data_IF_193027038377
#
_entry.id   IF_193027038377
#
_cell.length_a   1.000
_cell.length_b   1.000
_cell.length_c   1.000
_cell.angle_alpha   90.00
_cell.angle_beta   90.00
_cell.angle_gamma   90.00
#
_symmetry.space_group_name_H-M   'P 1'
#
loop_
_entity.id
_entity.type
_entity.pdbx_description
1 polymer ?
#
# COMPACT_ATOMS: atom_id res chain seq x y z
N UNK A 1 36.33 -3.85 2.98
CA UNK A 1 34.88 -3.67 3.65
C UNK A 1 33.56 -3.99 2.47
N UNK A 2 33.20 -5.10 2.95
CA UNK A 2 32.09 -6.07 2.40
C UNK A 2 31.17 -5.36 0.92
N UNK A 3 31.19 -5.45 -0.55
CA UNK A 3 29.97 -4.90 -0.92
C UNK A 3 28.82 -5.81 -1.06
N UNK A 4 28.18 -6.33 0.06
CA UNK A 4 27.14 -6.54 0.25
C UNK A 4 26.02 -4.96 -0.35
N UNK A 5 25.53 -5.27 -1.30
CA UNK A 5 23.95 -4.53 -1.51
C UNK A 5 22.72 -5.02 -1.30
N UNK A 6 22.00 -4.82 -0.44
CA UNK A 6 22.24 -3.41 0.34
C UNK A 6 23.03 -3.18 0.93
N UNK A 7 23.74 -2.26 1.40
CA UNK A 7 24.70 -1.63 2.04
C UNK A 7 24.74 -1.44 3.54
N UNK A 8 23.67 -2.06 4.07
CA UNK A 8 23.16 -2.24 5.08
C UNK A 8 22.58 -3.77 5.97
N UNK A 9 22.85 -4.60 5.05
CA UNK A 9 22.70 -6.14 5.75
C UNK A 9 23.37 -6.41 6.77
N UNK A 10 24.65 -5.89 7.17
CA UNK A 10 25.20 -5.86 8.55
C UNK A 10 25.57 -7.58 8.38
N UNK A 11 25.08 -8.53 9.91
CA UNK A 11 24.96 -9.45 10.11
C UNK A 11 23.96 -10.46 10.21
N UNK A 12 22.88 -9.40 9.42
CA UNK A 12 21.39 -10.08 9.07
C UNK A 12 21.19 -10.84 7.87
N UNK A 13 21.10 -12.36 7.72
CA UNK A 13 21.29 -13.41 6.70
C UNK A 13 19.59 -12.78 5.63
N UNK A 14 20.21 -12.67 3.92
CA UNK A 14 18.65 -12.03 3.57
C UNK A 14 17.56 -12.93 3.53
N UNK A 15 18.08 -14.72 3.82
CA UNK A 15 16.77 -15.66 4.16
C UNK A 15 15.84 -14.88 5.30
N UNK A 16 16.02 -14.40 6.81
CA UNK A 16 15.98 -13.87 7.41
C UNK A 16 14.88 -12.46 7.11
N UNK A 17 15.59 -11.17 6.62
CA UNK A 17 14.74 -10.11 5.52
C UNK A 17 13.26 -10.28 5.20
N UNK A 18 14.09 -12.01 4.45
CA UNK A 18 13.05 -11.91 3.50
C UNK A 18 12.03 -12.28 4.34
N UNK A 19 11.82 -13.67 4.86
CA UNK A 19 11.33 -14.62 6.09
C UNK A 19 9.99 -13.17 6.59
N UNK A 20 10.62 -12.31 7.56
CA UNK A 20 10.28 -10.80 7.84
C UNK A 20 9.38 -10.04 7.38
N UNK A 21 9.53 -10.06 6.29
CA UNK A 21 9.27 -9.14 4.99
C UNK A 21 8.20 -9.80 4.60
N UNK A 22 8.07 -10.74 4.14
CA UNK A 22 6.60 -11.43 3.77
C UNK A 22 5.93 -11.59 4.93
N UNK A 23 6.17 -12.10 6.16
CA UNK A 23 5.89 -12.44 7.12
C UNK A 23 4.43 -11.21 7.60
N UNK A 24 5.58 -9.78 7.58
CA UNK A 24 4.50 -8.91 8.55
C UNK A 24 3.85 -8.09 6.92
N UNK A 25 4.07 -7.94 5.55
CA UNK A 25 3.03 -7.78 4.73
C UNK A 25 1.81 -8.81 4.57
N UNK A 26 2.02 -10.07 4.77
CA UNK A 26 0.99 -10.86 4.88
C UNK A 26 0.12 -10.71 6.58
N UNK A 27 0.58 -10.48 7.45
CA UNK A 27 -0.03 -10.32 8.57
C UNK A 27 -0.91 -9.11 8.51
N UNK A 28 -0.41 -7.85 7.93
CA UNK A 28 -0.93 -6.91 7.85
C UNK A 28 -2.02 -6.56 6.87
N UNK A 29 -2.03 -7.28 5.91
CA UNK A 29 -2.16 -7.27 4.70
C UNK A 29 -3.64 -8.46 4.91
N UNK A 30 -3.88 -9.32 5.77
CA UNK A 30 -4.63 -10.27 6.31
C UNK A 30 -5.96 -9.27 6.80
N UNK A 31 -5.04 -8.34 7.79
CA UNK A 31 -6.51 -7.28 7.99
C UNK A 31 -6.82 -7.90 9.27
N UNK A 32 -8.49 -7.84 8.94
CA UNK A 32 -9.36 -7.90 10.53
C UNK A 32 -9.02 -9.57 10.65
N UNK A 33 -8.38 -10.63 9.82
CA UNK A 33 -8.63 -11.61 10.32
C UNK A 33 -7.78 -12.38 11.38
N UNK A 34 -6.78 -11.27 11.68
CA UNK A 34 -5.86 -11.45 13.23
C UNK A 34 -7.02 -11.24 14.32
N UNK A 35 -7.07 -10.18 14.53
CA UNK A 35 -8.12 -9.66 15.91
C UNK A 35 -9.29 -10.62 15.19
N UNK A 36 -10.10 -11.00 14.40
CA UNK A 36 -11.48 -11.70 14.63
C UNK A 36 -11.26 -13.12 14.71
N UNK A 37 -9.85 -13.47 14.65
CA UNK A 37 -9.37 -14.78 15.25
C UNK A 37 -8.56 -15.24 16.38
N UNK A 38 -8.02 -14.10 16.73
CA UNK A 38 -6.95 -13.78 17.84
C UNK A 38 -7.85 -13.04 18.89
N UNK A 39 -8.41 -12.29 18.96
CA UNK A 39 -8.71 -11.62 19.88
C UNK A 39 -7.86 -9.89 19.36
N UNK A 40 -8.28 -9.29 19.85
CA UNK A 40 -7.55 -7.86 19.85
C UNK A 40 -6.19 -7.98 20.83
N UNK A 41 -6.22 -8.69 21.91
CA UNK A 41 -5.33 -9.31 22.65
C UNK A 41 -4.20 -9.78 21.84
N UNK A 42 -4.33 -11.33 21.53
CA UNK A 42 -3.83 -11.97 20.74
C UNK A 42 -3.35 -11.18 19.37
N UNK A 43 -3.90 -10.14 18.69
CA UNK A 43 -3.72 -9.57 17.70
C UNK A 43 -2.49 -8.58 18.25
N UNK A 44 -2.58 -7.53 19.36
CA UNK A 44 -1.76 -7.01 19.78
C UNK A 44 -0.50 -7.68 20.03
N UNK A 45 -0.26 -9.06 20.62
CA UNK A 45 1.03 -9.89 20.95
C UNK A 45 1.89 -9.86 19.89
N UNK A 46 0.78 -10.40 18.44
CA UNK A 46 1.55 -10.54 17.43
C UNK A 46 2.30 -9.37 16.49
N UNK A 47 1.27 -8.67 16.98
CA UNK A 47 2.01 -6.91 16.42
C UNK A 47 3.31 -6.72 17.18
N UNK A 48 3.06 -7.11 17.97
CA UNK A 48 4.50 -6.61 19.60
C UNK A 48 5.87 -7.61 19.07
N UNK A 49 5.38 -8.95 18.97
CA UNK A 49 6.15 -9.68 18.08
C UNK A 49 6.74 -9.11 16.66
N UNK A 50 6.06 -9.15 15.67
CA UNK A 50 6.41 -8.66 14.77
C UNK A 50 7.63 -7.41 14.84
N UNK A 51 7.10 -6.73 15.70
CA UNK A 51 8.04 -5.37 16.61
C UNK A 51 9.07 -5.64 16.61
N UNK A 52 9.13 -6.56 17.67
CA UNK A 52 10.84 -6.94 18.01
C UNK A 52 11.51 -7.46 17.04
N UNK A 53 10.97 -8.73 16.74
CA UNK A 53 11.81 -8.97 15.68
C UNK A 53 12.07 -8.17 14.47
N UNK A 54 11.46 -6.72 14.03
CA UNK A 54 11.84 -5.78 12.68
C UNK A 54 12.90 -5.08 14.06
N UNK A 55 12.97 -4.59 15.32
CA UNK A 55 13.87 -3.62 15.51
C UNK A 55 15.06 -5.01 16.23
N UNK A 56 15.45 -6.10 16.51
CA UNK A 56 16.09 -6.93 16.84
C UNK A 56 17.03 -6.99 14.82
N UNK A 57 16.26 -7.07 13.85
CA UNK A 57 16.92 -6.79 12.61
C UNK A 57 17.74 -5.66 12.47
N UNK A 58 16.83 -4.17 12.90
CA UNK A 58 17.35 -3.10 12.92
C UNK A 58 18.50 -3.36 13.66
N UNK A 59 18.84 -3.45 14.89
CA UNK A 59 19.74 -3.50 15.59
C UNK A 59 20.80 -4.11 14.76
N UNK A 60 21.24 -5.53 14.32
CA UNK A 60 21.70 -5.89 13.43
C UNK A 60 22.20 -5.62 12.52
N UNK A 61 21.46 -4.72 11.51
CA UNK A 61 21.70 -4.23 10.24
C UNK A 61 22.22 -3.52 9.91
N UNK A 62 22.19 -2.33 11.18
CA UNK A 62 22.68 -0.89 11.40
C UNK A 62 22.38 0.33 10.47
N UNK A 63 21.42 -0.13 9.66
CA UNK A 63 20.67 1.07 8.22
C UNK A 63 20.98 2.41 9.03
N UNK A 64 21.38 2.97 8.00
CA UNK A 64 21.55 4.40 7.78
C UNK A 64 20.65 5.05 7.89
N UNK A 65 19.94 6.12 8.90
CA UNK A 65 18.67 6.69 8.69
C UNK A 65 18.97 8.26 7.75
N UNK A 66 20.14 8.75 7.43
CA UNK A 66 20.52 9.73 6.94
C UNK A 66 19.87 9.61 5.32
N UNK A 67 19.82 8.56 4.75
CA UNK A 67 19.44 8.72 3.24
C UNK A 67 18.06 7.80 3.33
N UNK A 68 17.35 8.55 4.59
CA UNK A 68 15.48 8.61 4.43
C UNK A 68 15.10 9.74 3.84
N UNK A 69 13.66 9.57 3.01
CA UNK A 69 13.09 10.64 3.01
C UNK A 69 12.81 12.09 3.91
N UNK A 70 13.17 13.04 4.19
CA UNK A 70 12.90 13.94 4.82
C UNK A 70 11.56 14.58 5.41
N UNK A 71 10.81 14.42 3.72
CA UNK A 71 9.34 14.74 3.98
C UNK A 71 8.73 13.92 4.83
N UNK A 72 8.90 12.37 4.78
CA UNK A 72 8.46 11.10 5.90
C UNK A 72 8.83 11.44 7.32
N UNK A 73 9.98 12.05 7.51
CA UNK A 73 10.34 12.40 8.95
C UNK A 73 9.55 13.84 9.55
N UNK A 74 9.44 14.49 9.06
CA UNK A 74 8.60 16.23 8.86
C UNK A 74 7.17 16.07 9.39
N UNK A 75 6.92 14.90 8.05
CA UNK A 75 5.06 14.98 8.55
C UNK A 75 4.78 13.79 9.83
N UNK A 76 5.83 12.85 10.10
CA UNK A 76 5.55 12.04 11.38
C UNK A 76 6.07 13.22 12.87
N UNK A 77 7.34 14.02 12.77
CA UNK A 77 7.23 15.15 13.77
C UNK A 77 6.28 16.07 13.61
N UNK A 78 5.75 16.43 12.67
CA UNK A 78 4.35 17.12 13.06
C UNK A 78 3.14 16.44 13.56
N UNK A 79 3.00 14.90 13.14
CA UNK A 79 1.77 14.09 13.92
C UNK A 79 2.07 14.07 15.37
N UNK A 80 3.35 13.88 15.91
CA UNK A 80 4.01 14.04 17.60
C UNK A 80 3.53 15.60 17.53
N UNK A 81 4.01 16.62 16.78
CA UNK A 81 4.09 17.76 17.50
C UNK A 81 2.38 18.05 18.01
N UNK A 82 1.34 17.96 17.31
CA UNK A 82 0.12 17.53 17.02
C UNK A 82 -0.44 17.06 18.69
N UNK A 83 0.68 16.05 18.93
CA UNK A 83 -0.05 15.73 20.57
C UNK A 83 0.23 16.82 21.80
N UNK A 84 0.72 18.27 21.91
CA UNK A 84 0.76 19.18 22.09
C UNK A 84 -0.44 19.81 22.79
N UNK A 85 -1.31 19.57 21.68
CA UNK A 85 -2.94 20.28 21.73
C UNK A 85 -3.94 19.18 21.34
N UNK A 86 -3.53 17.79 21.05
CA UNK A 86 -4.48 16.74 21.27
C UNK A 86 -5.66 17.27 22.18
N UNK A 87 -6.80 17.07 22.14
CA UNK A 87 -8.08 16.52 22.80
C UNK A 87 -7.74 15.13 23.82
N UNK A 88 -7.14 14.68 23.10
CA UNK A 88 -7.36 13.08 22.90
C UNK A 88 -5.91 12.48 22.98
N UNK A 89 -5.17 13.02 24.47
CA UNK A 89 -3.37 12.77 23.98
C UNK A 89 -2.91 10.99 24.27
N UNK A 90 -3.96 10.21 25.23
CA UNK A 90 -3.66 8.97 24.94
C UNK A 90 -3.75 8.00 24.09
N UNK A 91 -5.41 8.73 23.13
CA UNK A 91 -4.89 8.05 21.99
C UNK A 91 -3.82 8.56 20.74
N UNK A 92 -3.51 9.79 20.69
CA UNK A 92 -2.95 10.25 19.73
C UNK A 92 -1.56 9.62 20.19
N UNK A 93 -1.13 9.39 21.33
CA UNK A 93 0.00 8.73 21.64
C UNK A 93 0.08 7.15 21.52
N UNK A 94 -0.89 6.48 21.36
CA UNK A 94 -1.06 5.28 20.77
C UNK A 94 -0.59 4.94 19.25
N UNK A 95 -1.38 5.85 18.58
CA UNK A 95 -2.07 5.95 17.31
C UNK A 95 -0.09 6.57 16.72
N UNK A 96 0.27 7.36 17.35
CA UNK A 96 1.58 7.67 16.86
C UNK A 96 2.83 6.45 17.28
N UNK A 97 2.35 6.12 18.37
CA UNK A 97 3.44 4.55 18.16
C UNK A 97 3.13 3.73 17.40
N UNK A 98 1.91 3.14 17.18
CA UNK A 98 1.67 2.21 15.58
C UNK A 98 2.59 2.56 14.66
N UNK A 99 2.20 4.49 13.98
CA UNK A 99 2.78 4.90 13.13
C UNK A 99 4.02 5.17 12.81
N UNK A 100 4.74 5.03 13.57
CA UNK A 100 6.27 4.98 13.93
C UNK A 100 6.71 3.81 13.35
N UNK A 101 5.78 2.79 14.68
CA UNK A 101 6.63 1.06 14.15
C UNK A 101 6.15 0.62 13.04
N UNK A 102 5.06 1.43 12.56
CA UNK A 102 4.95 0.77 11.21
C UNK A 102 5.55 1.41 9.70
N UNK A 103 5.81 2.54 10.49
CA UNK A 103 7.69 3.30 9.21
C UNK A 103 8.70 2.57 9.53
N UNK A 104 9.02 1.86 11.07
CA UNK A 104 9.73 1.43 11.05
C UNK A 104 10.12 -0.04 10.33
N UNK A 105 8.65 -0.84 10.48
CA UNK A 105 9.17 -2.09 9.71
C UNK A 105 9.46 -1.87 7.83
N UNK A 106 8.70 -0.65 7.78
CA UNK A 106 8.92 0.02 6.11
C UNK A 106 10.31 -0.10 5.95
N UNK A 107 11.08 0.98 7.23
CA UNK A 107 12.44 1.21 6.98
C UNK A 107 13.51 0.04 7.19
N UNK A 108 12.98 -1.00 7.49
CA UNK A 108 13.90 -2.52 8.04
C UNK A 108 13.85 -3.15 6.39
N UNK A 109 12.85 -3.36 5.85
CA UNK A 109 12.20 -4.23 4.75
C UNK A 109 13.25 -3.35 3.47
N UNK A 110 13.13 -1.80 3.58
CA UNK A 110 13.60 -1.35 2.47
C UNK A 110 15.07 -1.12 2.66
N UNK A 111 15.92 -1.24 3.52
CA UNK A 111 17.19 -1.49 3.89
C UNK A 111 17.98 -2.34 3.79
N UNK A 112 16.90 -3.63 4.24
CA UNK A 112 17.80 -5.06 3.82
C UNK A 112 17.35 -5.80 2.90
N UNK A 113 16.54 -5.58 2.48
CA UNK A 113 16.40 -5.98 0.77
C UNK A 113 16.08 -5.50 -0.49
N UNK A 114 16.38 -6.02 -1.58
CA UNK A 114 16.73 -5.49 -3.08
C UNK A 114 15.47 -5.42 -3.42
N UNK A 115 15.38 -4.78 -4.63
CA UNK A 115 13.92 -3.61 -5.22
C UNK A 115 13.29 -5.40 -5.68
N UNK A 116 13.84 -6.37 -6.22
CA UNK A 116 13.61 -7.69 -6.51
C UNK A 116 13.41 -8.52 -5.25
N UNK A 117 13.17 -8.30 -4.36
CA UNK A 117 13.20 -9.53 -3.23
C UNK A 117 11.93 -8.58 -2.44
N UNK A 118 12.04 -7.22 -2.71
CA UNK A 118 10.90 -7.03 -1.94
C UNK A 118 9.61 -7.17 -2.90
N UNK A 119 9.57 -7.17 -3.95
CA UNK A 119 8.71 -7.48 -5.10
C UNK A 119 8.24 -9.21 -4.83
N UNK A 120 9.43 -10.35 -4.89
CA UNK A 120 9.10 -11.35 -4.26
C UNK A 120 8.63 -11.21 -3.22
N UNK A 121 8.97 -10.74 -1.72
CA UNK A 121 7.77 -10.34 -0.25
C UNK A 121 6.75 -9.94 -0.55
N UNK A 122 6.18 -9.06 -1.30
CA UNK A 122 5.00 -8.57 -1.53
C UNK A 122 4.50 -9.63 -2.58
N UNK A 123 4.76 -10.00 -3.46
CA UNK A 123 4.09 -11.00 -4.50
C UNK A 123 3.67 -12.30 -3.09
N UNK A 124 4.36 -12.72 -2.37
CA UNK A 124 4.28 -14.07 -1.58
C UNK A 124 2.99 -13.74 -0.65
N UNK A 125 3.61 -12.20 0.03
CA UNK A 125 2.49 -12.64 1.10
C UNK A 125 1.16 -12.07 0.23
N UNK A 126 0.93 -11.01 -0.66
CA UNK A 126 -0.36 -11.17 -1.25
C UNK A 126 -1.27 -12.47 -1.91
N UNK A 127 -0.09 -13.29 -2.14
CA UNK A 127 -0.79 -14.53 -2.99
C UNK A 127 -1.02 -15.25 -1.58
N UNK A 128 -0.71 -15.33 -0.49
CA UNK A 128 -1.24 -16.16 0.35
C UNK A 128 -2.50 -15.48 1.04
N UNK A 129 -2.48 -14.33 1.38
CA UNK A 129 -3.56 -13.71 1.28
C UNK A 129 -5.12 -13.78 0.79
N UNK A 130 -5.13 -14.02 -0.89
CA UNK A 130 -6.04 -14.21 -1.72
C UNK A 130 -6.16 -15.67 -1.38
N UNK A 131 -5.11 -16.71 -1.49
CA UNK A 131 -5.37 -18.03 -1.12
C UNK A 131 -6.52 -18.36 -0.10
N UNK A 132 -5.53 -17.81 1.01
CA UNK A 132 -6.41 -18.07 2.36
C UNK A 132 -7.71 -17.37 1.76
N UNK A 133 -7.99 -16.30 1.19
CA UNK A 133 -9.70 -15.68 1.57
C UNK A 133 -10.48 -16.07 0.70
N UNK A 134 -10.17 -17.00 -0.23
CA UNK A 134 -10.39 -17.32 -1.59
C UNK A 134 -10.55 -19.20 -0.20
N UNK A 135 -10.03 -19.98 0.25
CA UNK A 135 -10.15 -21.23 0.89
C UNK A 135 -11.12 -20.88 2.34
N UNK A 136 -10.74 -19.56 2.76
CA UNK A 136 -11.95 -19.06 3.87
C UNK A 136 -13.48 -19.25 3.58
N UNK A 137 -13.50 -17.90 2.68
CA UNK A 137 -15.32 -17.90 2.20
C UNK A 137 -15.26 -19.31 1.49
N UNK A 138 -14.93 -19.97 0.93
CA UNK A 138 -15.49 -21.36 0.49
C UNK A 138 -15.96 -22.30 1.66
N UNK A 139 -15.15 -22.97 2.30
CA UNK A 139 -15.05 -23.10 4.25
C UNK A 139 -16.57 -22.74 4.85
N UNK A 140 -16.66 -21.61 4.60
CA UNK A 140 -17.78 -20.78 5.50
C UNK A 140 -18.80 -21.22 4.47
N UNK A 141 -18.88 -20.85 3.53
CA UNK A 141 -20.13 -21.07 2.54
C UNK A 141 -20.16 -22.52 1.87
N UNK A 142 -19.53 -23.32 2.36
CA UNK A 142 -19.76 -24.82 1.87
C UNK A 142 -19.87 -25.17 3.29
N UNK A 143 -19.52 -25.10 4.17
CA UNK A 143 -19.30 -25.78 5.84
C UNK A 143 -20.64 -25.42 6.73
N UNK A 144 -20.25 -23.90 6.49
CA UNK A 144 -21.45 -22.75 7.62
C UNK A 144 -22.70 -22.47 7.37
N UNK A 145 -21.96 -22.18 6.01
CA UNK A 145 -23.73 -21.55 5.43
C UNK A 145 -24.30 -20.34 6.26
N UNK A 146 -23.83 -20.03 6.83
CA UNK A 146 -24.47 -18.45 7.55
C UNK A 146 -23.15 -17.72 7.99
N UNK A 147 -23.21 -16.40 7.88
CA UNK A 147 -22.55 -15.62 8.33
C UNK A 147 -21.79 -15.57 9.81
N UNK A 148 -20.33 -15.63 9.69
CA UNK A 148 -19.57 -15.48 10.99
C UNK A 148 -19.05 -14.27 11.49
N UNK A 149 -19.52 -14.11 12.42
CA UNK A 149 -19.24 -12.81 13.47
C UNK A 149 -17.57 -12.94 14.03
N UNK A 150 -16.47 -12.44 14.43
CA UNK A 150 -15.81 -12.04 15.13
C UNK A 150 -15.42 -12.99 16.17
N UNK A 151 -14.73 -13.98 16.70
CA UNK A 151 -14.83 -15.12 18.23
C UNK A 151 -15.19 -14.28 19.41
N UNK A 152 -14.54 -13.16 19.57
CA UNK A 152 -14.80 -11.75 20.49
C UNK A 152 -16.11 -11.59 20.81
N UNK A 153 -16.83 -11.38 19.49
CA UNK A 153 -17.99 -11.13 19.70
C UNK A 153 -19.42 -11.87 19.88
N UNK A 154 -20.27 -11.83 20.28
CA UNK A 154 -21.51 -12.90 20.69
C UNK A 154 -23.00 -11.50 20.44
N UNK A 155 -23.49 -11.31 19.19
CA UNK A 155 -24.41 -10.47 18.63
C UNK A 155 -26.12 -10.92 19.34
N UNK A 156 -26.11 -12.10 19.64
CA UNK A 156 -27.32 -12.87 20.09
C UNK A 156 -28.33 -12.88 19.27
N UNK A 157 -29.44 -12.63 19.24
CA UNK A 157 -30.22 -12.71 18.01
C UNK A 157 -30.85 -11.18 17.43
N UNK A 158 -30.38 -10.58 17.45
CA UNK A 158 -29.99 -8.83 17.38
C UNK A 158 -29.59 -8.92 15.66
N UNK A 159 -30.44 -8.42 14.91
CA UNK A 159 -30.32 -7.99 13.61
C UNK A 159 -29.29 -7.64 13.49
N UNK A 160 -28.27 -7.57 12.93
CA UNK A 160 -26.99 -6.04 13.14
C UNK A 160 -26.48 -6.12 11.53
N UNK A 161 -26.21 -4.82 11.25
CA UNK A 161 -25.85 -5.08 10.21
C UNK A 161 -24.54 -5.59 9.52
N UNK A 162 -24.91 -5.80 7.99
CA UNK A 162 -23.93 -6.87 7.56
C UNK A 162 -22.25 -6.45 7.79
N UNK A 163 -21.34 -5.14 7.73
CA UNK A 163 -20.45 -5.02 7.80
C UNK A 163 -19.82 -5.56 9.21
N UNK A 164 -20.71 -6.16 10.22
CA UNK A 164 -19.88 -6.30 11.49
C UNK A 164 -19.62 -7.73 11.60
N UNK A 165 -19.66 -8.79 10.77
CA UNK A 165 -19.62 -10.30 9.80
C UNK A 165 -18.43 -10.15 9.29
N UNK A 166 -17.12 -10.86 9.99
CA UNK A 166 -16.20 -11.21 9.31
C UNK A 166 -16.49 -11.89 8.14
N UNK A 167 -17.35 -12.53 7.86
CA UNK A 167 -17.61 -13.66 6.47
C UNK A 167 -19.26 -13.82 6.58
N UNK A 168 -20.12 -13.50 5.44
CA UNK A 168 -20.99 -13.59 5.08
C UNK A 168 -21.68 -15.21 4.19
N UNK A 169 -20.89 -15.41 4.26
CA UNK A 169 -21.36 -16.90 3.87
C UNK A 169 -21.41 -16.59 2.34
N UNK A 170 -21.29 -15.41 1.56
CA UNK A 170 -21.80 -15.20 -0.10
C UNK A 170 -21.00 -15.45 -1.09
N UNK A 171 -20.02 -16.54 -1.23
CA UNK A 171 -19.54 -16.59 -2.00
C UNK A 171 -20.02 -17.25 -3.19
N UNK A 172 -21.30 -18.49 -3.32
CA UNK A 172 -22.10 -18.70 -4.37
C UNK A 172 -23.74 -18.18 -4.26
N UNK A 173 -24.13 -17.44 -3.65
CA UNK A 173 -25.16 -16.31 -3.66
C UNK A 173 -25.12 -15.06 -4.21
N UNK A 174 -23.76 -14.83 -4.72
CA UNK A 174 -24.00 -13.63 -5.65
C UNK A 174 -23.23 -12.36 -4.75
N UNK A 175 -23.86 -12.58 -3.41
CA UNK A 175 -22.89 -11.09 -2.74
C UNK A 175 -21.29 -10.82 -2.69
N UNK A 176 -20.92 -9.73 -1.82
CA UNK A 176 -19.71 -9.11 -1.92
C UNK A 176 -18.59 -10.64 -1.05
N UNK A 177 -17.62 -11.16 -1.60
CA UNK A 177 -16.85 -11.73 -0.76
C UNK A 177 -15.34 -10.66 0.18
N UNK A 178 -15.42 -10.76 1.05
CA UNK A 178 -14.80 -9.99 2.42
C UNK A 178 -13.39 -10.29 2.62
N UNK A 179 -13.26 -12.31 2.41
CA UNK A 179 -11.81 -12.32 2.73
C UNK A 179 -11.23 -12.40 4.03
N UNK A 180 -10.03 -13.03 3.85
CA UNK A 180 -9.08 -12.62 5.38
C UNK A 180 -9.28 -10.94 5.90
N UNK A 181 -9.42 -9.76 4.76
CA UNK A 181 -9.18 -8.83 5.37
C UNK A 181 -10.77 -7.83 6.19
N UNK A 182 -11.53 -9.15 6.00
CA UNK A 182 -13.14 -8.11 6.42
C UNK A 182 -13.26 -7.47 5.69
N UNK A 183 -12.88 -6.93 4.51
CA UNK A 183 -13.68 -6.17 3.93
C UNK A 183 -13.47 -6.23 2.23
N UNK A 184 -14.48 -6.09 1.81
CA UNK A 184 -14.48 -6.79 0.16
C UNK A 184 -12.82 -5.21 -0.89
N UNK A 185 -13.42 -4.13 -0.50
CA UNK A 185 -12.38 -3.10 -0.95
C UNK A 185 -11.16 -3.52 -0.87
N UNK A 186 -10.54 -3.98 0.65
CA UNK A 186 -9.24 -4.60 0.81
C UNK A 186 -8.65 -5.69 0.12
N UNK A 187 -9.76 -6.69 0.02
CA UNK A 187 -9.54 -7.81 -0.50
C UNK A 187 -9.04 -7.86 -2.27
N UNK A 188 -10.36 -6.68 -2.88
CA UNK A 188 -10.44 -6.32 -4.07
C UNK A 188 -8.65 -5.60 -4.25
N UNK A 189 -8.20 -4.70 -3.00
CA UNK A 189 -6.67 -3.89 -2.99
C UNK A 189 -5.90 -5.10 -3.00
N UNK A 190 -5.92 -6.34 -2.74
CA UNK A 190 -4.55 -6.81 -2.51
C UNK A 190 -4.65 -7.47 -3.83
N UNK A 191 -5.58 -8.25 -4.27
CA UNK A 191 -5.78 -8.72 -5.65
C UNK A 191 -5.30 -7.84 -6.55
N UNK A 192 -4.96 -6.66 -6.88
CA UNK A 192 -4.45 -5.71 -7.76
C UNK A 192 -3.35 -5.41 -6.93
N UNK A 193 -2.73 -5.53 -6.04
CA UNK A 193 -1.30 -5.57 -5.81
C UNK A 193 -0.47 -6.94 -6.13
N UNK A 194 -1.39 -7.91 -5.50
CA UNK A 194 -0.97 -9.41 -6.00
C UNK A 194 -0.71 -9.31 -7.77
N UNK A 195 -1.77 -8.80 -8.79
CA UNK A 195 -1.77 -9.01 -9.89
C UNK A 195 -0.58 -8.40 -10.66
N UNK A 196 -0.19 -6.77 -9.90
CA UNK A 196 1.28 -6.30 -10.63
C UNK A 196 2.27 -6.67 -10.25
N UNK A 197 2.36 -7.73 -9.04
CA UNK A 197 3.60 -8.18 -8.84
C UNK A 197 3.79 -9.27 -9.13
N UNK A 198 2.96 -10.09 -9.83
CA UNK A 198 2.94 -11.41 -10.45
C UNK A 198 3.14 -10.86 -11.75
N UNK A 199 2.97 -10.15 -12.42
CA UNK A 199 2.73 -9.63 -14.10
C UNK A 199 4.02 -9.42 -14.07
N UNK A 200 4.87 -8.26 -13.35
CA UNK A 200 6.26 -8.23 -13.05
C UNK A 200 7.16 -9.30 -13.13
N UNK A 201 6.88 -10.92 -12.07
CA UNK A 201 7.60 -11.50 -12.23
C UNK A 201 7.44 -12.55 -13.31
N UNK A 202 6.07 -12.59 -13.66
CA UNK A 202 6.04 -12.81 -15.05
C UNK A 202 6.77 -12.20 -16.00
N UNK A 203 7.13 -10.91 -16.79
CA UNK A 203 7.51 -10.42 -17.66
C UNK A 203 9.24 -10.48 -16.57
N UNK A 204 9.79 -10.09 -15.83
CA UNK A 204 10.96 -10.46 -15.76
C UNK A 204 11.66 -11.83 -15.81
N UNK A 205 10.51 -13.44 -16.07
CA UNK A 205 10.93 -14.45 -16.04
C UNK A 205 11.21 -15.49 -15.16
N UNK A 206 10.71 -14.59 -13.70
CA UNK A 206 11.19 -14.88 -12.44
C UNK A 206 10.36 -16.13 -11.62
N UNK A 207 9.08 -15.71 -12.88
CA UNK A 207 7.87 -17.40 -11.83
C UNK A 207 7.84 -17.92 -13.40
N UNK A 208 7.72 -19.30 -13.21
CA UNK A 208 7.12 -19.87 -14.54
C UNK A 208 5.91 -19.59 -14.99
N UNK A 209 5.86 -19.59 -16.29
CA UNK A 209 4.68 -18.71 -16.70
C UNK A 209 3.19 -19.56 -16.70
N UNK A 210 3.02 -21.03 -16.64
CA UNK A 210 1.47 -21.31 -15.92
C UNK A 210 1.63 -21.01 -14.42
N UNK A 211 2.14 -20.80 -13.57
CA UNK A 211 2.36 -20.41 -11.88
C UNK A 211 1.02 -19.16 -11.91
N UNK A 212 2.53 -17.90 -13.26
CA UNK A 212 1.85 -16.54 -13.08
C UNK A 212 0.08 -17.04 -13.81
N UNK A 213 0.20 -17.57 -14.87
CA UNK A 213 -0.58 -17.03 -15.57
C UNK A 213 -2.01 -17.87 -14.32
N UNK A 214 -2.23 -18.85 -13.53
CA UNK A 214 -2.83 -19.47 -12.06
C UNK A 214 -3.37 -18.47 -11.49
N UNK A 215 -1.93 -17.62 -10.92
CA UNK A 215 -2.09 -16.92 -10.16
C UNK A 215 -2.88 -15.08 -10.72
N UNK A 216 -2.74 -14.74 -11.83
CA UNK A 216 -3.03 -13.60 -12.35
C UNK A 216 -5.06 -14.10 -12.65
N UNK A 217 -5.40 -15.24 -13.04
CA UNK A 217 -6.95 -15.71 -12.77
C UNK A 217 -7.23 -15.75 -11.24
N UNK A 218 -6.63 -15.98 -10.73
CA UNK A 218 -7.11 -16.16 -8.86
C UNK A 218 -6.97 -14.79 -8.47
N UNK A 219 -6.30 -13.66 -9.00
CA UNK A 219 -6.34 -12.39 -9.18
C UNK A 219 -7.36 -11.75 -9.46
N UNK A 220 -7.24 -12.19 -10.58
CA UNK A 220 -9.34 -11.70 -11.73
C UNK A 220 -9.84 -12.13 -10.77
N UNK A 221 -10.15 -13.51 -10.91
CA UNK A 221 -11.32 -14.22 -10.21
C UNK A 221 -11.59 -13.07 -8.49
N UNK A 222 -11.28 -13.22 -7.46
CA UNK A 222 -11.43 -12.41 -6.28
C UNK A 222 -12.06 -10.97 -6.33
N UNK A 223 -11.11 -9.93 -7.60
CA UNK A 223 -11.30 -9.27 -8.13
C UNK A 223 -12.64 -9.06 -8.41
N UNK A 224 -13.01 -9.92 -9.35
CA UNK A 224 -14.62 -9.87 -9.50
C UNK A 224 -15.60 -9.86 -8.48
N UNK A 225 -15.38 -10.89 -8.23
CA UNK A 225 -16.05 -11.45 -6.63
C UNK A 225 -16.09 -10.09 -5.71
N UNK A 226 -15.43 -9.52 -5.15
CA UNK A 226 -15.62 -8.39 -4.17
C UNK A 226 -16.35 -7.33 -4.85
N UNK A 227 -16.29 -6.77 -6.15
CA UNK A 227 -17.28 -6.12 -6.67
C UNK A 227 -17.18 -4.66 -6.11
N UNK A 228 -15.64 -4.49 -6.07
CA UNK A 228 -15.24 -2.93 -5.45
C UNK A 228 -15.30 -2.12 -6.47
N UNK A 229 -15.70 -1.02 -7.08
CA UNK A 229 -16.21 0.37 -7.65
C UNK A 229 -14.80 0.65 -7.44
N UNK A 230 -14.40 0.55 -6.64
CA UNK A 230 -13.43 1.77 -6.48
C UNK A 230 -11.73 1.72 -6.69
N UNK A 231 -12.02 0.19 -6.54
CA UNK A 231 -10.79 -1.00 -7.33
C UNK A 231 -10.19 -1.08 -8.62
N UNK A 232 -11.96 -0.89 -9.52
CA UNK A 232 -12.21 -1.13 -10.69
C UNK A 232 -11.65 -0.13 -11.35
N UNK A 233 -12.14 1.99 -10.94
CA UNK A 233 -11.12 2.47 -10.71
C UNK A 233 -9.39 2.75 -10.76
N UNK A 234 -8.87 2.26 -9.76
CA UNK A 234 -7.66 1.99 -9.44
C UNK A 234 -7.12 1.53 -10.37
N UNK A 235 -7.21 0.16 -11.05
CA UNK A 235 -7.16 -0.87 -11.85
C UNK A 235 -7.11 -0.26 -13.35
N UNK A 236 -7.87 0.53 -13.40
CA UNK A 236 -7.87 1.36 -14.30
C UNK A 236 -6.70 2.38 -14.40
N UNK A 237 -6.88 3.14 -13.59
CA UNK A 237 -5.50 4.62 -13.49
C UNK A 237 -4.63 3.38 -13.82
N UNK A 238 -3.97 2.33 -12.64
CA UNK A 238 -2.77 1.85 -13.01
C UNK A 238 -2.42 1.23 -13.71
N UNK A 239 -3.24 0.76 -14.99
CA UNK A 239 -3.39 0.57 -16.86
C UNK A 239 -3.03 1.56 -17.15
N UNK A 240 -3.65 2.81 -17.66
CA UNK A 240 -3.16 3.75 -17.84
C UNK A 240 -1.56 4.51 -17.56
N UNK A 241 -1.50 4.74 -16.28
CA UNK A 241 -0.14 4.91 -16.29
C UNK A 241 0.82 3.89 -16.49
N UNK A 242 0.65 2.48 -16.51
CA UNK A 242 1.56 1.52 -17.01
C UNK A 242 1.70 1.71 -18.73
N UNK A 243 0.56 2.31 -19.41
CA UNK A 243 0.64 1.90 -20.92
C UNK A 243 1.89 3.49 -20.76
N UNK A 244 1.44 5.13 -20.31
CA UNK A 244 2.07 6.25 -20.08
C UNK A 244 3.87 5.96 -19.75
N UNK A 245 4.08 5.28 -18.76
CA UNK A 245 5.60 4.84 -18.31
C UNK A 245 5.85 3.86 -19.31
N UNK A 246 5.23 3.24 -19.97
CA UNK A 246 6.14 2.61 -21.20
C UNK A 246 6.32 3.34 -22.48
N UNK A 247 5.40 3.86 -22.79
CA UNK A 247 4.98 4.84 -23.72
C UNK A 247 6.66 6.42 -23.31
N UNK A 248 6.71 6.78 -22.56
CA UNK A 248 7.89 7.92 -21.86
C UNK A 248 9.42 6.99 -22.33
N UNK A 249 9.16 6.12 -21.26
CA UNK A 249 10.50 5.39 -21.93
C UNK A 249 10.79 5.36 -23.31
N UNK A 250 10.14 5.15 -24.41
CA UNK A 250 10.79 4.92 -26.12
C UNK A 250 10.92 6.39 -26.39
N UNK A 251 10.33 7.41 -25.66
CA UNK A 251 10.74 8.71 -26.12
C UNK A 251 12.48 9.25 -26.08
N UNK A 252 13.02 9.55 -26.67
CA UNK A 252 14.56 10.25 -26.60
C UNK A 252 14.51 10.99 -25.04
N UNK A 253 15.40 11.33 -24.47
CA UNK A 253 15.57 12.24 -23.02
C UNK A 253 15.33 13.65 -24.12
N UNK A 254 15.81 14.28 -25.03
CA UNK A 254 15.74 15.24 -25.22
C UNK A 254 14.12 15.96 -25.76
N UNK A 255 13.55 14.86 -26.04
CA UNK A 255 12.03 14.99 -26.33
C UNK A 255 10.94 15.02 -25.81
N UNK A 256 11.40 14.60 -24.50
CA UNK A 256 10.47 14.32 -23.39
C UNK A 256 9.47 15.50 -22.68
N UNK A 257 10.43 16.85 -22.75
CA UNK A 257 9.65 17.73 -22.49
C UNK A 257 7.83 17.80 -23.05
N UNK A 258 7.77 18.06 -24.15
CA UNK A 258 6.49 18.21 -24.99
C UNK A 258 5.37 17.42 -24.71
N UNK A 259 6.07 16.19 -24.50
CA UNK A 259 4.89 14.92 -23.87
C UNK A 259 4.44 15.13 -22.86
N UNK A 260 5.22 15.48 -21.48
CA UNK A 260 5.05 16.07 -20.34
C UNK A 260 3.90 16.79 -20.60
N UNK A 261 4.33 17.74 -21.50
CA UNK A 261 3.42 19.19 -21.40
C UNK A 261 1.62 18.46 -21.84
N UNK A 262 2.02 17.72 -22.62
CA UNK A 262 0.82 17.19 -23.40
C UNK A 262 -0.37 16.20 -22.16
N UNK A 263 0.79 15.52 -21.78
CA UNK A 263 -0.01 14.64 -20.51
C UNK A 263 -0.57 15.49 -18.86
N UNK A 264 0.36 16.61 -18.63
CA UNK A 264 -0.10 17.37 -17.68
C UNK A 264 -1.37 18.35 -18.39
N UNK A 265 -1.23 18.54 -19.62
CA UNK A 265 -2.77 19.05 -20.46
C UNK A 265 -4.46 18.36 -20.21
N UNK A 266 -3.94 17.15 -20.62
CA UNK A 266 -4.88 15.97 -20.90
C UNK A 266 -5.11 16.00 -19.49
N UNK A 267 -3.94 15.53 -18.33
CA UNK A 267 -4.33 15.33 -17.12
C UNK A 267 -5.52 16.44 -16.41
N UNK A 268 -5.13 18.20 -16.61
CA UNK A 268 -5.81 18.88 -16.25
C UNK A 268 -7.24 19.04 -16.96
N UNK A 269 -7.25 18.88 -17.92
CA UNK A 269 -8.82 18.90 -18.79
C UNK A 269 -9.36 17.55 -18.48
N UNK A 270 -8.86 16.51 -17.95
CA UNK A 270 -9.84 15.59 -17.26
C UNK A 270 -10.48 15.65 -16.15
N UNK A 271 -9.57 16.38 -15.12
CA UNK A 271 -9.68 16.81 -13.36
C UNK A 271 -10.82 18.07 -13.97
N UNK A 272 -10.58 18.84 -14.77
CA UNK A 272 -11.45 20.41 -15.14
C UNK A 272 -12.97 19.67 -15.37
N UNK A 273 -12.90 18.69 -16.74
CA UNK A 273 -13.92 18.03 -17.17
C UNK A 273 -15.05 17.61 -15.75
N UNK A 274 -14.02 16.48 -15.00
CA UNK A 274 -14.99 15.82 -14.01
C UNK A 274 -15.22 16.77 -12.95
N UNK A 275 -14.67 17.72 -12.80
CA UNK A 275 -15.27 18.81 -11.44
C UNK A 275 -16.61 19.73 -12.17
N UNK A 276 -16.46 20.37 -13.62
CA UNK A 276 -17.15 20.75 -13.69
C UNK A 276 -18.72 19.89 -14.10
N UNK A 277 -18.34 18.28 -15.05
CA UNK A 277 -19.34 17.79 -15.29
C UNK A 277 -20.00 16.48 -14.08
N UNK A 278 -19.83 16.81 -12.89
CA UNK A 278 -19.87 16.25 -11.60
C UNK A 278 -21.39 15.56 -11.46
N UNK A 279 -22.58 17.01 -11.36
CA UNK A 279 -23.64 16.66 -11.54
C UNK A 279 -24.35 15.99 -12.78
N UNK A 280 -23.51 16.19 -13.62
CA UNK A 280 -24.52 15.64 -14.63
C UNK A 280 -24.29 14.24 -14.88
N UNK A 281 -22.58 13.75 -14.65
CA UNK A 281 -21.97 12.48 -14.66
C UNK A 281 -22.51 12.08 -13.44
N UNK A 282 -23.39 12.55 -11.99
CA UNK A 282 -23.67 12.08 -11.10
C UNK A 282 -25.44 11.41 -11.65
N UNK A 283 -26.09 12.53 -12.22
CA UNK A 283 -27.25 12.27 -12.58
C UNK A 283 -27.50 10.73 -13.86
N UNK A 284 -26.55 10.93 -14.96
CA UNK A 284 -26.33 9.80 -15.18
C UNK A 284 -26.19 8.10 -14.99
N UNK A 285 -25.67 8.69 -13.88
CA UNK A 285 -25.35 7.27 -13.42
C UNK A 285 -26.36 6.61 -12.01
N UNK A 286 -27.52 7.52 -11.87
CA UNK A 286 -28.12 7.34 -10.81
C UNK A 286 -27.67 7.25 -9.10
N UNK A 287 -26.70 8.12 -9.36
CA UNK A 287 -26.07 8.48 -7.65
C UNK A 287 -26.23 9.76 -7.98
N UNK A 288 -26.01 10.13 -5.80
CA UNK A 288 -26.21 11.51 -5.05
C UNK A 288 -24.80 11.89 -5.79
N UNK A 289 -25.15 13.21 -6.29
CA UNK A 289 -23.75 14.35 -6.56
C UNK A 289 -22.22 14.19 -5.60
N UNK A 290 -22.77 13.47 -4.21
CA UNK A 290 -21.08 12.85 -3.72
C UNK A 290 -20.93 11.82 -4.38
N UNK A 291 -21.39 11.00 -5.40
CA UNK A 291 -21.16 9.71 -6.03
C UNK A 291 -21.04 8.51 -4.61
N UNK A 292 -20.96 8.45 -3.49
CA UNK A 292 -20.62 7.50 -2.68
C UNK A 292 -21.92 7.09 -1.11
N UNK A 293 -22.48 8.10 -1.79
CA UNK A 293 -23.38 8.47 -0.41
C UNK A 293 -23.07 8.84 0.98
N UNK A 294 -21.68 9.43 0.91
CA UNK A 294 -21.26 10.23 1.99
C UNK A 294 -20.90 11.26 2.67
N UNK A 295 -21.34 11.95 2.07
CA UNK A 295 -21.70 13.46 1.92
C UNK A 295 -22.02 13.97 3.16
N UNK A 296 -23.23 13.09 3.70
CA UNK A 296 -23.06 13.51 5.67
C UNK A 296 -21.83 13.66 6.22
N UNK A 297 -21.37 12.33 5.84
CA UNK A 297 -19.79 12.02 6.76
C UNK A 297 -19.06 13.32 6.58
N UNK A 298 -19.06 13.50 5.39
CA UNK A 298 -17.99 14.77 5.00
C UNK A 298 -18.41 16.07 5.51
N UNK A 299 -19.63 16.40 5.25
CA UNK A 299 -20.34 17.77 6.13
C UNK A 299 -19.73 17.50 7.25
N UNK A 300 -20.07 16.68 8.49
CA UNK A 300 -19.33 16.65 9.54
C UNK A 300 -17.67 16.71 10.01
N UNK A 301 -17.19 16.49 8.71
CA UNK A 301 -15.89 16.47 9.10
C UNK A 301 -15.42 17.67 8.87
N UNK A 302 -16.13 18.28 7.99
CA UNK A 302 -16.05 19.65 7.28
C UNK A 302 -16.30 20.83 8.57
N UNK A 303 -17.22 20.48 9.31
CA UNK A 303 -17.88 21.14 10.34
C UNK A 303 -16.19 21.09 11.46
N UNK A 304 -15.82 19.76 11.67
CA UNK A 304 -14.87 19.86 12.69
C UNK A 304 -13.68 20.56 12.36
N UNK A 305 -13.33 20.72 10.96
CA UNK A 305 -12.03 21.33 10.12
C UNK A 305 -12.10 22.81 10.28
N UNK A 306 -13.17 23.28 10.14
CA UNK A 306 -13.65 24.77 10.68
C UNK A 306 -13.29 25.62 11.49
N UNK A 307 -13.27 24.62 12.87
CA UNK A 307 -13.00 24.79 14.46
C UNK A 307 -11.47 25.12 14.37
N UNK A 308 -10.88 24.21 13.75
CA UNK A 308 -9.26 23.73 13.53
C UNK A 308 -8.42 23.42 12.45
N UNK A 309 -8.48 24.61 11.52
CA UNK A 309 -8.88 24.39 10.26
C UNK A 309 -6.56 24.32 9.90
N UNK A 310 -6.04 25.00 10.56
CA UNK A 310 -5.13 25.12 10.30
C UNK A 310 -3.79 24.22 11.11
N UNK A 311 -3.84 23.40 11.96
CA UNK A 311 -3.50 22.79 13.34
C UNK A 311 -4.18 21.39 13.01
N UNK A 312 -6.01 21.60 12.96
CA UNK A 312 -6.11 20.06 13.20
C UNK A 312 -6.56 20.23 14.67
N UNK A 313 -7.37 18.44 15.05
CA UNK A 313 -7.92 18.48 15.78
C UNK A 313 -6.19 17.54 17.16
N UNK A 314 -5.32 16.73 16.29
CA UNK A 314 -4.65 16.13 16.82
C UNK A 314 -4.79 14.84 16.22
N UNK A 315 -3.26 14.22 15.82
CA UNK A 315 -3.13 12.77 15.08
C UNK A 315 -3.95 11.65 16.05
N UNK A 316 -5.18 11.20 15.05
CA UNK A 316 -5.53 9.89 16.19
C UNK A 316 -5.46 8.66 15.31
N UNK A 317 -5.41 8.69 14.36
CA UNK A 317 -5.08 7.02 13.12
C UNK A 317 -6.49 6.97 12.98
N UNK A 318 -6.87 6.04 13.27
CA UNK A 318 -8.67 5.47 13.44
C UNK A 318 -9.05 6.05 14.39
N UNK A 319 -10.47 6.53 13.75
CA UNK A 319 -11.04 7.23 15.15
C UNK A 319 -11.54 6.42 16.58
N UNK A 320 -11.37 6.37 17.31
CA UNK A 320 -11.70 5.88 18.69
C UNK A 320 -13.18 6.09 18.95
N UNK A 321 -13.63 4.59 18.96
CA UNK A 321 -15.05 4.99 18.91
C UNK A 321 -15.59 5.23 20.88
N UNK A 322 -14.55 5.18 21.90
CA UNK A 322 -14.78 5.96 22.96
C UNK A 322 -14.43 7.44 23.01
N UNK A 323 -14.33 8.32 21.95
CA UNK A 323 -14.04 9.88 22.09
C UNK A 323 -15.41 9.79 21.54
N UNK A 324 -16.45 10.95 22.55
CA UNK A 324 -17.91 10.98 22.16
C UNK A 324 -17.48 12.14 21.05
N UNK A 325 -16.87 13.00 20.67
CA UNK A 325 -16.69 14.04 18.97
C UNK A 325 -16.44 12.98 17.97
N UNK A 326 -16.14 12.10 17.72
CA UNK A 326 -15.77 10.73 17.12
C UNK A 326 -16.55 9.60 16.73
N UNK A 327 -17.49 9.34 17.22
CA UNK A 327 -18.41 8.38 17.65
C UNK A 327 -19.65 8.27 17.14
N UNK A 328 -19.35 9.35 16.20
CA UNK A 328 -20.66 9.87 15.95
C UNK A 328 -21.18 10.93 14.22
N UNK A 329 -19.62 10.64 13.50
CA UNK A 329 -19.15 11.39 12.55
C UNK A 329 -19.74 10.61 11.47
N UNK A 330 -19.59 9.15 11.64
CA UNK A 330 -19.68 8.63 10.56
C UNK A 330 -20.80 7.30 10.62
N UNK A 331 -22.09 7.88 11.28
CA UNK A 331 -23.34 6.62 11.25
C UNK A 331 -23.93 6.58 10.23
N UNK A 332 -23.84 5.20 9.53
CA UNK A 332 -24.58 4.36 8.10
C UNK A 332 -24.62 3.36 8.40
N UNK A 333 -26.57 3.29 7.81
CA UNK A 333 -26.82 1.84 8.03
C UNK A 333 -26.70 1.51 9.77
N UNK A 334 -26.48 2.37 10.62
CA UNK A 334 -26.43 1.17 11.63
C UNK A 334 -24.99 0.71 12.52
N UNK A 335 -24.14 1.47 11.17
CA UNK A 335 -22.71 1.05 11.59
C UNK A 335 -21.67 2.33 11.73
N UNK A 336 -21.00 2.37 12.91
CA UNK A 336 -20.66 3.64 13.48
C UNK A 336 -19.01 3.29 12.46
N UNK A 337 -18.40 4.28 11.39
CA UNK A 337 -17.30 3.98 10.85
C UNK A 337 -16.20 4.73 11.42
N UNK A 338 -14.98 4.16 11.75
CA UNK A 338 -13.77 4.99 12.13
C UNK A 338 -12.97 5.52 11.60
N UNK A 339 -13.50 6.08 10.42
CA UNK A 339 -12.32 6.95 9.02
C UNK A 339 -13.42 7.94 8.25
N UNK A 340 -12.69 8.95 8.03
CA UNK A 340 -13.59 9.46 6.66
C UNK A 340 -13.97 9.03 5.35
N UNK A 341 -13.05 7.70 5.18
CA UNK A 341 -13.38 7.06 3.73
C UNK A 341 -12.78 8.47 2.74
N UNK A 342 -11.94 9.17 2.80
CA UNK A 342 -10.68 9.51 2.22
C UNK A 342 -9.42 10.40 2.97
N UNK A 343 -8.25 9.84 3.08
CA UNK A 343 -7.31 9.93 3.43
C UNK A 343 -6.98 11.61 3.45
N UNK A 344 -7.51 12.23 2.60
CA UNK A 344 -6.98 13.26 2.95
C UNK A 344 -7.47 14.57 3.36
N UNK A 345 -8.98 14.24 3.67
CA UNK A 345 -10.25 14.96 4.26
C UNK A 345 -9.96 14.37 5.81
N UNK A 346 -9.28 13.17 5.77
CA UNK A 346 -8.98 12.73 7.32
C UNK A 346 -8.08 13.36 7.66
N UNK A 347 -7.07 13.45 7.03
CA UNK A 347 -5.77 14.05 7.43
C UNK A 347 -6.01 15.21 7.74
N UNK A 348 -6.47 15.82 7.01
CA UNK A 348 -6.88 17.14 7.46
C UNK A 348 -7.55 17.34 8.39
N UNK A 349 -8.84 17.35 8.84
CA UNK A 349 -9.39 17.24 10.17
C UNK A 349 -8.20 16.77 11.42
N UNK A 350 -6.98 16.14 11.01
CA UNK A 350 -6.80 15.40 12.38
C UNK A 350 -5.57 16.65 12.40
N UNK A 351 -4.68 16.88 11.38
CA UNK A 351 -3.48 17.59 11.22
C UNK A 351 -3.42 18.77 10.48
N UNK A 352 -4.45 19.58 10.57
CA UNK A 352 -4.76 20.69 10.23
C UNK A 352 -4.09 20.64 8.27
N UNK A 353 -4.27 21.94 7.89
CA UNK A 353 -3.53 22.22 6.47
C UNK A 353 -2.04 21.70 6.51
N UNK A 354 -1.32 22.83 7.72
CA UNK A 354 0.18 22.17 7.66
C UNK A 354 0.42 20.57 7.77
N UNK A 355 -0.10 19.94 8.41
CA UNK A 355 0.16 18.41 8.21
C UNK A 355 -0.83 17.72 6.81
N UNK A 356 -1.54 18.25 5.88
CA UNK A 356 -2.19 17.90 4.29
C UNK A 356 -0.79 18.66 3.79
N UNK A 357 -0.35 20.07 3.52
CA UNK A 357 0.83 20.23 3.18
C UNK A 357 2.11 19.55 3.13
N UNK A 358 2.30 18.91 4.32
CA UNK A 358 3.54 17.87 4.65
C UNK A 358 3.41 16.83 4.09
N UNK A 359 2.37 15.90 4.04
CA UNK A 359 2.01 14.63 3.60
C UNK A 359 1.45 14.77 2.15
N UNK A 360 1.58 16.25 1.63
CA UNK A 360 1.19 16.00 -0.13
C UNK A 360 2.78 16.03 -0.13
N UNK A 361 3.89 17.41 0.27
CA UNK A 361 5.23 16.95 -0.31
C UNK A 361 5.58 15.37 0.00
N UNK A 362 5.30 14.55 0.95
CA UNK A 362 5.70 13.15 0.62
C UNK A 362 4.91 12.65 -0.19
N UNK A 363 3.93 12.79 -0.30
CA UNK A 363 2.94 11.92 -1.42
C UNK A 363 3.70 12.71 -2.84
N UNK A 364 4.29 13.56 -3.45
CA UNK A 364 4.58 14.05 -4.49
C UNK A 364 6.50 13.64 -4.65
N UNK A 365 6.53 13.65 -3.58
CA UNK A 365 8.44 13.32 -3.85
C UNK A 365 8.72 12.12 -4.08
N UNK A 366 8.18 10.96 -3.53
CA UNK A 366 7.53 9.83 -3.67
C UNK A 366 7.00 9.09 -4.60
N UNK A 367 5.95 9.78 -5.39
CA UNK A 367 5.57 10.10 -6.68
C UNK A 367 6.61 10.03 -7.47
N UNK A 368 7.42 10.69 -7.63
CA UNK A 368 8.21 12.02 -8.47
C UNK A 368 9.42 10.97 -8.51
N UNK A 369 9.92 10.02 -7.15
CA UNK A 369 10.82 9.02 -7.59
C UNK A 369 10.52 7.59 -8.10
N UNK A 370 9.06 7.59 -7.62
CA UNK A 370 8.51 6.48 -8.25
C UNK A 370 8.66 6.29 -9.89
N UNK A 371 8.08 7.68 -10.29
CA UNK A 371 7.92 7.52 -11.78
C UNK A 371 9.35 7.95 -12.66
N UNK A 372 10.61 8.35 -11.81
CA UNK A 372 11.83 8.28 -12.13
C UNK A 372 12.60 6.84 -12.22
N UNK A 373 12.11 6.12 -11.08
CA UNK A 373 12.40 4.49 -11.05
C UNK A 373 11.83 4.02 -12.64
N UNK A 374 10.22 4.16 -12.90
CA UNK A 374 10.41 3.70 -14.06
C UNK A 374 10.39 4.31 -15.61
N UNK A 375 11.14 5.49 -15.37
CA UNK A 375 11.29 6.12 -16.78
C UNK A 375 12.19 6.82 -17.00
N UNK A 376 13.43 6.59 -16.21
CA UNK A 376 14.92 6.85 -16.36
C UNK A 376 15.75 5.71 -16.78
N UNK A 377 16.64 5.96 -17.42
CA UNK A 377 17.62 4.78 -18.20
C UNK A 377 18.67 4.89 -16.69
N UNK A 378 18.57 3.55 -16.44
CA UNK A 378 19.96 3.23 -15.64
C UNK A 378 21.43 2.82 -16.52
N UNK A 379 22.16 3.56 -16.01
CA UNK A 379 24.19 3.22 -16.52
C UNK A 379 24.11 1.57 -15.61
N UNK A 380 24.81 1.41 -16.72
CA UNK A 380 25.62 0.20 -15.68
C UNK A 380 27.27 0.48 -15.41
N UNK A 381 28.25 -0.03 -14.76
CA UNK A 381 29.23 0.34 -14.43
C UNK A 381 30.23 0.73 -15.75
N UNK A 382 30.40 0.48 -16.81
CA UNK A 382 30.24 0.99 -17.79
C UNK A 382 30.16 2.04 -18.58
N UNK A 383 29.31 2.57 -17.89
CA UNK A 383 28.57 3.72 -18.58
C UNK A 383 27.30 3.28 -19.64
N UNK A 384 26.90 1.67 -19.80
CA UNK A 384 26.44 1.86 -20.96
C UNK A 384 25.14 2.11 -20.17
N UNK A 385 23.87 2.13 -21.01
CA UNK A 385 22.92 1.94 -20.91
C UNK A 385 21.79 0.43 -20.75
N UNK A 386 21.54 -0.19 -19.16
CA UNK A 386 20.64 -0.92 -18.88
C UNK A 386 19.73 -1.28 -19.54
N UNK A 387 19.57 -2.38 -20.05
CA UNK A 387 17.98 -3.20 -20.91
C UNK A 387 16.92 -2.66 -19.30
N UNK A 388 15.66 -2.70 -19.92
CA UNK A 388 14.42 -2.42 -19.42
C UNK A 388 14.16 -3.61 -18.36
N UNK A 389 14.44 -3.25 -16.82
CA UNK A 389 14.12 -4.39 -15.94
C UNK A 389 12.71 -3.85 -15.60
N UNK A 390 11.34 -4.58 -15.73
CA UNK A 390 10.36 -4.88 -15.73
C UNK A 390 9.87 -4.40 -13.90
N UNK A 391 11.08 -4.82 -12.97
CA UNK A 391 10.92 -4.37 -11.96
C UNK A 391 10.90 -2.92 -11.48
N UNK A 392 11.33 -2.25 -12.55
CA UNK A 392 11.76 -0.68 -12.28
C UNK A 392 10.24 0.28 -12.60
N UNK A 393 8.80 -0.39 -12.94
CA UNK A 393 7.16 -0.17 -12.71
C UNK A 393 7.08 -0.41 -11.73
N UNK A 394 7.32 -1.68 -10.61
CA UNK A 394 6.72 -1.77 -9.47
C UNK A 394 6.62 -0.51 -8.56
N UNK A 395 7.94 0.12 -8.52
CA UNK A 395 7.14 1.30 -7.56
C UNK A 395 6.02 2.64 -7.67
N UNK A 396 5.83 2.58 -9.16
CA UNK A 396 4.98 3.47 -9.31
C UNK A 396 3.59 2.70 -9.29
N UNK A 397 3.61 1.52 -10.27
CA UNK A 397 2.15 0.78 -9.99
C UNK A 397 2.01 1.11 -8.56
N UNK A 398 2.17 0.42 -8.01
CA UNK A 398 1.83 0.06 -5.81
C UNK A 398 1.48 1.64 -5.56
N UNK A 399 2.46 2.70 -6.32
CA UNK A 399 1.95 4.29 -5.51
C UNK A 399 0.65 4.21 -5.90
N UNK A 400 0.86 4.09 -7.22
CA UNK A 400 -0.41 5.06 -8.30
C UNK A 400 -2.04 4.15 -7.55
N UNK A 401 -1.58 2.81 -7.53
CA UNK A 401 -2.72 2.31 -6.75
C UNK A 401 -3.44 2.80 -5.58
N UNK A 402 -2.51 2.71 -4.15
CA UNK A 402 -2.43 3.03 -3.03
C UNK A 402 -2.99 4.62 -3.03
N UNK A 403 -2.85 5.30 -3.98
CA UNK A 403 -3.12 6.82 -4.03
C UNK A 403 -4.58 6.81 -4.67
N UNK A 404 -4.65 6.13 -5.55
CA UNK A 404 -6.38 5.95 -5.97
C UNK A 404 -7.49 5.82 -4.98
N UNK A 405 -6.91 4.30 -4.46
CA UNK A 405 -7.46 3.81 -3.03
C UNK A 405 -7.60 4.85 -2.31
N UNK A 406 -6.82 6.12 -1.78
CA UNK A 406 -6.98 6.83 -0.66
C UNK A 406 -8.04 7.84 -0.87
N UNK A 407 -8.49 7.96 -2.10
CA UNK A 407 -9.79 9.05 -1.93
C UNK A 407 -10.81 8.92 -2.09
N UNK A 408 -11.07 7.07 -1.82
CA UNK A 408 -12.25 5.90 -1.09
C UNK A 408 -11.78 5.60 -0.10
N UNK A 409 -11.12 5.34 0.64
CA UNK A 409 -10.63 4.67 1.62
C UNK A 409 -9.68 5.33 2.33
N UNK A 410 -9.44 5.98 4.41
CA UNK A 410 -8.46 6.28 4.81
C UNK A 410 -7.24 5.62 4.67
N UNK A 411 -7.20 4.20 4.30
CA UNK A 411 -6.54 3.25 4.55
C UNK A 411 -4.96 3.52 4.10
N UNK A 412 -4.59 4.68 3.10
CA UNK A 412 -3.13 5.17 3.12
C UNK A 412 -2.41 5.25 4.07
N UNK A 413 -3.32 5.92 5.24
CA UNK A 413 -2.53 6.15 6.63
C UNK A 413 -2.44 5.11 7.39
N UNK A 414 -3.08 3.99 7.30
CA UNK A 414 -2.84 3.23 8.39
C UNK A 414 -2.36 1.70 8.11
N UNK A 415 -1.81 0.69 8.50
CA UNK A 415 -1.38 -0.39 8.53
C UNK A 415 -1.14 -0.61 7.51
N UNK A 416 -1.34 -1.81 6.38
CA UNK A 416 -0.18 -2.48 5.19
C UNK A 416 -0.16 -0.88 3.76
N UNK A 417 -1.01 -0.28 3.87
CA UNK A 417 -0.97 0.59 2.77
C UNK A 417 0.23 1.89 3.07
N UNK A 418 0.24 1.79 4.19
CA UNK A 418 0.97 2.83 5.18
C UNK A 418 2.65 1.90 5.18
N UNK A 419 2.47 0.96 5.84
CA UNK A 419 3.77 0.46 5.52
C UNK A 419 4.28 0.17 3.82
N UNK A 420 3.69 -0.29 3.03
CA UNK A 420 3.91 -0.27 1.43
C UNK A 420 4.43 1.55 0.95
N UNK A 421 3.91 2.03 1.27
CA UNK A 421 3.65 3.91 0.93
C UNK A 421 5.53 4.21 1.49
N UNK A 422 5.38 3.82 3.00
CA UNK A 422 6.73 4.25 3.43
C UNK A 422 7.81 3.54 3.04
N UNK A 423 7.62 2.23 2.29
CA UNK A 423 8.63 1.03 2.14
C UNK A 423 9.11 1.68 0.58
N UNK A 424 8.08 1.95 -0.21
CA UNK A 424 8.85 2.35 -1.57
C UNK A 424 9.28 4.16 -1.26
N UNK A 425 8.88 4.89 -0.25
CA UNK A 425 8.99 6.29 -0.70
C UNK A 425 10.09 6.55 0.05
N UNK A 426 11.14 5.19 1.16
CA UNK A 426 12.40 4.71 1.95
C UNK A 426 13.32 4.31 0.63
N UNK A 427 12.84 3.43 0.22
CA UNK A 427 13.70 2.47 -0.68
C UNK A 427 13.92 3.58 -1.78
N UNK A 428 13.29 4.36 -2.63
CA UNK A 428 12.79 4.74 -3.57
C UNK A 428 14.46 6.23 -3.44
N UNK A 429 14.61 6.17 -2.18
CA UNK A 429 15.00 7.63 -1.77
C UNK A 429 16.70 6.56 -1.38
N UNK A 430 16.52 5.81 -0.93
CA UNK A 430 18.48 4.67 -0.54
C UNK A 430 18.78 4.40 -2.12
N UNK A 431 17.60 3.94 -3.01
CA UNK A 431 18.40 3.58 -4.43
C UNK A 431 17.46 3.41 -5.38
N UNK A 432 17.31 4.22 -6.62
CA UNK A 432 16.18 4.03 -7.86
C UNK A 432 16.83 2.43 -8.48
N UNK A 433 15.49 2.44 -8.85
CA UNK A 433 15.48 0.63 -9.50
C UNK A 433 16.97 0.40 -10.42
N UNK A 434 17.20 1.16 -11.49
CA UNK A 434 17.88 1.11 -12.28
C UNK A 434 19.49 1.52 -12.23
N UNK A 435 19.87 2.30 -10.56
CA UNK A 435 21.06 2.44 -10.05
C UNK A 435 21.27 1.41 -9.00
N UNK A 436 20.39 0.19 -8.80
CA UNK A 436 20.73 -0.84 -7.76
C UNK A 436 21.34 -1.96 -8.59
N UNK A 437 23.09 -1.93 -7.41
CA UNK A 437 23.46 -2.72 -7.98
C UNK A 437 23.17 -4.46 -7.64
N UNK A 438 24.30 -5.18 -9.17
CA UNK A 438 23.17 -6.64 -8.97
C UNK A 438 23.47 -7.44 -7.51
N UNK A 439 22.43 -7.71 -7.25
CA UNK A 439 22.78 -8.81 -5.96
C UNK A 439 23.42 -10.14 -6.06
N UNK A 440 24.29 -10.09 -5.07
CA UNK A 440 25.02 -11.52 -4.92
C UNK A 440 24.63 -12.26 -4.39
N UNK A 441 23.80 -12.39 -3.34
CA UNK A 441 22.63 -12.90 -2.48
C UNK A 441 23.72 -13.23 -0.89
N UNK A 442 23.44 -14.05 -0.20
CA UNK A 442 24.44 -14.36 1.13
C UNK A 442 25.64 -15.13 0.50
N UNK A 443 25.70 -15.63 -1.03
CA UNK A 443 26.76 -16.02 -1.48
C UNK A 443 28.09 -15.91 -1.32
N UNK A 444 29.05 -16.99 -1.59
CA UNK A 444 30.50 -16.69 -1.63
C UNK A 444 30.74 -15.70 -2.80
N UNK A 445 31.59 -15.12 -2.85
CA UNK A 445 31.85 -13.91 -4.30
C UNK A 445 32.64 -14.69 -5.24
N UNK A 446 32.12 -15.00 -6.04
CA UNK A 446 32.55 -15.70 -7.15
C UNK A 446 32.92 -14.06 -8.10
N UNK A 447 33.54 -13.40 -8.42
CA UNK A 447 33.49 -12.25 -9.61
C UNK A 447 32.54 -13.48 -10.66
N UNK A 448 32.04 -12.36 -11.54
CA UNK A 448 31.68 -12.95 -12.88
C UNK A 448 33.06 -13.11 -13.75
N UNK A 449 33.50 -14.61 -13.66
CA UNK A 449 34.27 -14.83 -14.61
C UNK A 449 33.57 -14.29 -16.16
N UNK A 450 34.32 -12.71 -16.56
CA UNK A 450 34.12 -12.56 -18.00
C UNK A 450 34.23 -14.40 -18.46
N UNK A 451 33.22 -14.37 -19.50
CA UNK A 451 33.61 -15.78 -20.54
C UNK A 451 34.18 -14.39 -21.46
N UNK A 452 35.08 -14.34 -21.64
CA UNK A 452 35.94 -14.56 -22.39
C UNK A 452 35.41 -15.37 -23.41
N UNK A 453 34.89 -15.51 -24.59
CA UNK A 453 35.22 -16.22 -25.53
C UNK A 453 36.61 -16.08 -26.27
N UNK A 454 37.19 -17.24 -25.70
CA UNK A 454 38.70 -17.31 -26.59
C UNK A 454 38.46 -17.40 -27.62
N UNK A 455 38.96 -16.76 -28.97
CA UNK A 455 38.94 -16.55 -29.72
C UNK A 455 39.76 -17.85 -30.24
N UNK A 456 39.33 -19.16 -30.66
CA UNK A 456 40.47 -20.26 -31.10
C UNK A 456 41.06 -19.43 -32.62
N UNK A 457 41.97 -19.17 -32.34
CA UNK A 457 42.78 -18.21 -33.52
C UNK A 457 43.59 -19.99 -33.71
N UNK A 458 42.92 -19.96 -35.10
CA UNK A 458 43.51 -21.72 -35.94
C UNK A 458 43.51 -21.63 -37.38
N UNK A 459 44.45 -20.90 -37.71
CA UNK A 459 45.04 -21.35 -38.85
C UNK A 459 43.94 -21.30 -40.20
#
# INVERSE_FOLDING_TARGET
MTNTWPLARGAVPEREAFAFGATVLFVVFAGDAVPNTLTWFGAAALWALAAVWGITITVRAKPTIARTPRALWIFLGWCLVSVVWSHWWAATLASMAAQVLCALVAFVIASTLTWRRILDAVSLAMRWVLMLSLLFEAAVAVFVRHPIAPIWTHYGNRDIPDAFYFSRAELFTGGRIQGLPGNANLLAMVALLAAIAVAIQLAEGRMRRNQSIGWLVVAAAVFVLTRSSTVIVAAAVVAVVFLLAVWIRRVPTERRTPRYLLMTGVAVVIVVAGVLGRGAIAGVLGKSSDFTGRGEIWTKVLGLIDVHPVVGWGWIGYWWPDVSTLADLAHRKGVTYLQAHDAYLDLWMQTGLIGLLLFAIYVVTTLYRSWACATRVGFDAGLRPRPFDPVSLLPLLVVVALLVQSFAESRLLYQGNWILFALIAIKSRIVLVGEEPVSVGDGPRTPPAKREFRWAATR
#
